data_IF_202624341566
#
_entry.id   IF_202624341566
#
_cell.length_a   1.000
_cell.length_b   1.000
_cell.length_c   1.000
_cell.angle_alpha   90.00
_cell.angle_beta   90.00
_cell.angle_gamma   90.00
#
_symmetry.space_group_name_H-M   'P 1'
#
loop_
_entity.id
_entity.type
_entity.pdbx_description
1 polymer ?
#
# COMPACT_ATOMS: atom_id res chain seq x y z
N UNK A 1 16.01 -8.77 6.51
CA UNK A 1 15.64 -9.32 5.05
C UNK A 1 14.25 -10.48 5.27
N UNK A 2 14.73 -11.05 6.19
CA UNK A 2 13.11 -12.12 6.94
C UNK A 2 11.98 -11.04 7.23
N UNK A 3 12.33 -10.34 7.85
CA UNK A 3 11.09 -9.58 8.67
C UNK A 3 10.06 -9.21 7.15
N UNK A 4 11.19 -8.44 6.32
CA UNK A 4 10.29 -8.15 5.07
C UNK A 4 9.43 -8.93 4.50
N UNK A 5 10.18 -10.49 4.22
CA UNK A 5 9.51 -11.36 3.82
C UNK A 5 8.22 -11.93 4.98
N UNK A 6 8.28 -12.11 5.69
CA UNK A 6 7.04 -12.42 6.71
C UNK A 6 5.83 -10.78 6.88
N UNK A 7 6.65 -9.71 6.68
CA UNK A 7 5.52 -8.87 6.25
C UNK A 7 4.68 -8.63 5.25
N UNK A 8 5.89 -9.58 4.19
CA UNK A 8 5.08 -9.21 2.62
C UNK A 8 3.89 -10.49 2.59
N UNK A 9 4.75 -11.61 2.89
CA UNK A 9 3.39 -12.88 3.20
C UNK A 9 1.62 -12.74 3.88
N UNK A 10 1.98 -11.91 5.03
CA UNK A 10 1.37 -11.73 5.95
C UNK A 10 0.15 -10.56 4.83
N UNK A 11 0.83 -9.61 4.40
CA UNK A 11 0.03 -8.60 3.59
C UNK A 11 -0.78 -9.68 2.77
N UNK A 12 -0.05 -10.22 1.86
CA UNK A 12 -0.82 -11.66 1.01
C UNK A 12 -2.34 -12.43 1.99
N UNK A 13 -1.42 -12.95 2.60
CA UNK A 13 -2.42 -13.29 3.24
C UNK A 13 -4.06 -12.86 3.92
N UNK A 14 -3.55 -11.28 4.11
CA UNK A 14 -4.83 -10.46 4.65
C UNK A 14 -5.60 -10.26 3.62
N UNK A 15 -4.54 -9.68 2.49
CA UNK A 15 -5.43 -9.87 1.18
C UNK A 15 -6.68 -10.69 0.28
N UNK A 16 -6.20 -12.00 0.74
CA UNK A 16 -6.84 -12.92 0.43
C UNK A 16 -8.14 -13.43 1.36
N UNK A 17 -8.25 -12.86 2.86
CA UNK A 17 -8.90 -12.50 3.47
C UNK A 17 -10.24 -11.41 3.47
N UNK A 18 -9.78 -10.55 3.06
CA UNK A 18 -10.24 -8.98 3.10
C UNK A 18 -10.90 -8.35 1.66
N UNK A 19 -10.60 -9.93 0.87
CA UNK A 19 -10.93 -9.35 -0.63
C UNK A 19 -11.55 -8.48 -1.61
N UNK A 20 -12.69 -8.30 -0.70
CA UNK A 20 -13.98 -7.32 -0.80
C UNK A 20 -13.59 -6.01 -0.87
N UNK A 21 -12.76 -5.36 0.12
CA UNK A 21 -12.55 -4.45 0.51
C UNK A 21 -10.86 -4.24 -0.90
N UNK A 22 -10.22 -4.96 -0.77
CA UNK A 22 -9.10 -4.48 -1.70
C UNK A 22 -9.95 -4.39 -2.64
N UNK A 23 -10.51 -4.89 -3.53
CA UNK A 23 -11.18 -5.27 -4.85
C UNK A 23 -11.88 -3.71 -4.91
N UNK A 24 -12.50 -2.48 -3.97
CA UNK A 24 -12.90 -1.40 -3.98
C UNK A 24 -12.07 -0.45 -4.40
N UNK A 25 -10.59 -0.76 -3.44
CA UNK A 25 -8.83 -0.05 -3.45
C UNK A 25 -8.22 -0.17 -5.30
N UNK A 26 -8.29 -1.52 -5.36
CA UNK A 26 -7.85 -1.99 -6.63
C UNK A 26 -8.77 -1.45 -8.25
N UNK A 27 -10.09 -1.29 -7.83
CA UNK A 27 -11.16 -1.23 -9.07
C UNK A 27 -10.77 0.48 -9.39
N UNK A 28 -10.90 1.64 -7.94
CA UNK A 28 -10.20 3.08 -8.31
C UNK A 28 -8.53 3.54 -8.47
N UNK A 29 -7.74 2.43 -8.13
CA UNK A 29 -6.68 2.54 -9.30
C UNK A 29 -6.96 2.49 -10.32
N UNK A 30 -7.37 1.10 -10.38
CA UNK A 30 -7.22 0.96 -12.31
C UNK A 30 -8.85 2.13 -13.27
N UNK A 31 -9.29 2.42 -12.53
CA UNK A 31 -9.77 3.58 -12.76
C UNK A 31 -8.99 5.01 -13.51
N UNK A 32 -7.95 4.70 -12.00
CA UNK A 32 -7.35 6.50 -12.21
C UNK A 32 -6.44 6.14 -13.50
N UNK A 33 -5.31 5.04 -13.46
CA UNK A 33 -4.56 4.44 -13.94
C UNK A 33 -5.47 4.56 -15.60
N UNK A 34 -6.89 4.18 -15.98
CA UNK A 34 -7.11 4.41 -17.40
C UNK A 34 -7.73 5.88 -17.65
N UNK A 35 -7.93 6.62 -16.66
CA UNK A 35 -8.51 7.39 -17.05
C UNK A 35 -7.12 8.40 -17.71
N UNK A 36 -6.24 8.59 -17.20
CA UNK A 36 -4.84 9.32 -17.35
C UNK A 36 -3.88 8.55 -18.45
N UNK A 37 -3.30 7.08 -18.10
CA UNK A 37 -2.99 6.71 -19.23
C UNK A 37 -3.64 6.53 -20.47
N UNK A 38 -4.66 6.78 -20.78
CA UNK A 38 -5.91 5.87 -21.91
C UNK A 38 -5.15 4.36 -22.06
N UNK A 39 -4.92 3.52 -21.53
CA UNK A 39 -4.45 2.39 -21.98
C UNK A 39 -5.33 1.56 -21.40
N UNK A 40 -4.77 0.14 -21.74
CA UNK A 40 -5.53 -1.46 -22.03
C UNK A 40 -5.02 -1.34 -20.53
N UNK A 41 -6.46 -1.41 -20.16
CA UNK A 41 -6.70 -2.12 -18.58
C UNK A 41 -6.32 -3.61 -18.33
N UNK A 42 -6.37 -4.13 -19.59
CA UNK A 42 -5.83 -6.10 -18.87
C UNK A 42 -4.25 -6.01 -18.46
N UNK A 43 -3.76 -5.07 -19.17
CA UNK A 43 -1.89 -4.98 -18.70
C UNK A 43 -1.86 -4.53 -17.35
N UNK A 44 -2.10 -3.44 -16.86
CA UNK A 44 -2.38 -2.38 -15.64
C UNK A 44 -3.06 -3.72 -14.45
N UNK A 45 -4.71 -3.77 -14.73
CA UNK A 45 -4.60 -5.32 -13.51
C UNK A 45 -4.45 -5.88 -13.19
N UNK A 46 -3.14 -6.44 -13.90
CA UNK A 46 -2.67 -7.92 -12.75
C UNK A 46 -1.17 -7.22 -12.17
N UNK A 47 -1.07 -6.35 -12.64
CA UNK A 47 0.09 -6.09 -11.71
C UNK A 47 -0.62 -5.00 -10.45
N UNK A 48 -2.00 -4.54 -10.28
CA UNK A 48 -2.45 -3.92 -9.31
C UNK A 48 -2.94 -5.48 -8.49
N UNK A 49 -3.43 -6.40 -8.72
CA UNK A 49 -3.86 -7.91 -8.50
C UNK A 49 -2.39 -7.79 -7.82
N UNK A 50 -1.13 -8.14 -8.19
CA UNK A 50 -0.22 -8.77 -7.57
C UNK A 50 0.33 -7.77 -6.61
N UNK A 51 0.40 -6.04 -6.59
CA UNK A 51 0.77 -5.58 -5.67
C UNK A 51 0.20 -5.25 -5.02
N UNK A 52 -1.29 -5.66 -4.75
CA UNK A 52 -2.10 -5.62 -3.56
C UNK A 52 -1.51 -6.32 -2.35
N UNK A 53 -0.81 -6.78 -2.30
CA UNK A 53 -0.32 -7.81 -0.94
C UNK A 53 0.52 -6.72 -0.38
N UNK A 54 1.70 -5.68 -1.35
CA UNK A 54 1.97 -4.51 -0.79
C UNK A 54 1.03 -3.45 -0.72
N UNK A 55 0.63 -3.39 -0.72
CA UNK A 55 -0.58 -2.07 -0.77
C UNK A 55 -1.09 -2.42 0.69
N UNK A 56 -1.44 -3.08 0.82
CA UNK A 56 -2.46 -3.77 1.68
C UNK A 56 -1.49 -3.79 3.37
N UNK A 57 -0.19 -4.32 3.48
CA UNK A 57 0.95 -4.41 4.44
C UNK A 57 1.25 -2.72 4.42
N UNK A 58 1.60 -1.92 3.79
CA UNK A 58 1.96 0.20 3.98
C UNK A 58 0.55 0.36 4.73
N UNK A 59 -0.42 -0.24 4.29
CA UNK A 59 -1.97 0.63 5.13
C UNK A 59 -2.00 -0.12 6.31
N UNK A 60 -1.75 -1.02 6.81
CA UNK A 60 -1.87 -1.94 8.06
C UNK A 60 -0.65 -1.06 8.99
N UNK A 61 0.44 -1.38 8.35
CA UNK A 61 1.73 -0.12 9.60
C UNK A 61 1.73 0.86 9.73
N UNK A 62 0.87 1.44 8.31
CA UNK A 62 0.51 3.06 8.61
C UNK A 62 -0.78 3.26 9.73
N UNK A 63 -2.05 2.11 9.43
CA UNK A 63 -2.85 2.39 10.66
C UNK A 63 -2.13 2.27 11.88
N UNK A 64 -1.19 1.28 12.10
CA UNK A 64 -1.02 0.93 13.64
C UNK A 64 0.03 2.10 13.76
N UNK A 65 1.18 3.28 12.86
CA UNK A 65 1.18 4.40 13.35
C UNK A 65 0.76 5.56 13.75
N UNK A 66 -0.49 5.71 13.10
CA UNK A 66 -1.67 6.32 13.25
C UNK A 66 -2.57 6.05 14.48
N UNK A 67 -2.45 4.66 14.88
CA UNK A 67 -3.60 4.08 16.17
C UNK A 67 -2.45 4.46 17.49
N UNK A 68 -0.84 4.14 17.34
CA UNK A 68 -0.78 4.35 18.50
C UNK A 68 -0.07 5.69 18.82
N UNK A 69 0.11 7.19 17.89
CA UNK A 69 0.03 8.14 18.28
C UNK A 69 -1.20 8.74 18.95
N UNK A 70 -2.62 7.87 18.49
CA UNK A 70 -3.66 8.79 18.88
C UNK A 70 -3.87 7.70 20.16
N UNK A 71 -3.72 6.71 20.72
CA UNK A 71 -3.85 5.61 22.18
C UNK A 71 -3.06 5.89 22.95
N UNK A 72 -1.86 6.28 22.62
CA UNK A 72 -0.55 6.69 23.50
C UNK A 72 -0.12 8.19 23.88
N UNK A 73 -1.33 8.92 23.59
CA UNK A 73 -1.43 10.70 23.78
C UNK A 73 -0.93 10.60 25.45
N UNK A 74 -1.12 10.04 25.98
CA UNK A 74 -1.09 10.09 27.74
C UNK A 74 0.89 9.89 28.12
N UNK A 75 1.03 9.29 26.96
CA UNK A 75 3.09 9.15 27.26
C UNK A 75 3.37 10.05 26.44
N UNK A 76 2.87 11.19 26.20
CA UNK A 76 3.41 12.04 25.16
C UNK A 76 3.65 11.76 23.45
N UNK A 77 3.23 12.85 22.93
CA UNK A 77 3.77 12.46 21.34
C UNK A 77 5.09 12.02 20.87
N UNK A 78 6.09 12.80 21.38
CA UNK A 78 7.67 12.91 21.59
C UNK A 78 8.42 11.25 22.13
N UNK A 79 7.48 10.69 23.08
CA UNK A 79 7.69 9.65 23.55
C UNK A 79 7.35 8.65 22.34
N UNK A 80 5.73 8.79 21.67
CA UNK A 80 5.62 7.73 20.77
C UNK A 80 6.57 7.96 19.07
N UNK A 81 6.81 8.94 19.05
CA UNK A 81 8.12 8.71 17.92
C UNK A 81 8.91 8.48 17.65
N UNK A 82 9.59 8.66 19.03
CA UNK A 82 10.72 8.40 19.43
C UNK A 82 11.07 6.70 19.65
N UNK A 83 10.01 5.39 20.03
CA UNK A 83 9.69 4.13 20.50
C UNK A 83 10.92 3.92 19.24
N UNK A 84 11.65 2.73 19.60
CA UNK A 84 12.25 1.87 18.38
C UNK A 84 10.96 1.17 17.55
N UNK A 85 10.37 0.74 18.27
CA UNK A 85 8.85 0.61 17.51
C UNK A 85 8.51 1.16 16.17
N UNK A 86 8.22 2.13 16.33
CA UNK A 86 7.77 3.45 15.54
C UNK A 86 8.93 3.64 14.54
N UNK A 87 10.32 3.74 14.67
CA UNK A 87 10.93 3.99 13.94
C UNK A 87 11.13 2.74 13.11
N UNK A 88 11.32 1.59 13.54
CA UNK A 88 11.39 0.34 12.42
C UNK A 88 9.64 0.12 11.91
N UNK A 89 8.49 0.76 11.99
CA UNK A 89 6.91 0.86 11.50
C UNK A 89 7.56 1.75 10.15
N UNK A 90 8.43 3.33 10.31
CA UNK A 90 8.67 3.76 9.92
C UNK A 90 9.46 3.23 8.48
N UNK A 91 10.68 2.39 9.33
CA UNK A 91 11.75 1.94 8.02
C UNK A 91 11.08 1.40 7.38
N UNK A 92 9.99 -0.09 7.53
CA UNK A 92 9.78 -0.99 7.30
C UNK A 92 8.28 -0.55 5.73
N UNK A 93 8.19 0.30 6.37
CA UNK A 93 6.94 1.43 5.46
C UNK A 93 7.82 1.92 4.20
N UNK A 94 8.79 2.58 4.24
CA UNK A 94 9.80 3.36 3.43
C UNK A 94 10.19 2.12 2.19
N UNK A 95 10.65 0.60 3.13
CA UNK A 95 11.31 -0.11 2.28
C UNK A 95 9.83 -0.67 1.49
N UNK A 96 9.20 -0.54 1.73
CA UNK A 96 7.48 -1.28 0.95
C UNK A 96 7.33 -0.42 -0.31
N UNK A 97 7.40 0.85 -0.06
CA UNK A 97 7.10 1.96 -0.74
C UNK A 97 8.22 1.55 -2.01
N UNK A 98 9.71 1.35 -1.47
CA UNK A 98 10.61 1.43 -2.29
C UNK A 98 10.28 0.19 -3.22
N UNK A 99 10.15 -1.33 -2.77
CA UNK A 99 8.97 -2.31 -3.77
C UNK A 99 8.32 -1.46 -4.82
N UNK A 100 7.02 -1.07 -3.99
CA UNK A 100 5.96 -0.51 -5.28
C UNK A 100 6.51 0.02 -6.34
N UNK A 101 7.74 0.50 -5.57
CA UNK A 101 7.61 2.34 -6.88
C UNK A 101 8.65 1.33 -7.73
N UNK A 102 9.85 0.45 -7.31
CA UNK A 102 10.32 -0.10 -8.60
C UNK A 102 9.92 -1.30 -9.26
N UNK A 103 8.68 -1.67 -8.77
CA UNK A 103 8.13 -3.08 -9.43
C UNK A 103 7.26 -2.32 -10.33
N UNK A 104 6.36 -0.75 -10.05
CA UNK A 104 5.98 -0.15 -10.64
C UNK A 104 6.61 0.40 -11.94
N UNK A 105 8.03 1.17 -11.85
CA UNK A 105 8.63 1.21 -13.31
C UNK A 105 9.23 -0.15 -13.43
N UNK A 106 9.55 -1.15 -13.00
CA UNK A 106 10.09 -1.99 -14.55
C UNK A 106 8.70 -2.23 -15.11
N UNK A 107 7.81 -2.57 -14.57
CA UNK A 107 6.48 -2.78 -15.34
C UNK A 107 5.84 -1.83 -16.39
N UNK A 108 5.90 -0.90 -15.76
CA UNK A 108 5.11 0.44 -16.92
C UNK A 108 6.37 0.59 -17.64
N UNK A 109 8.06 0.47 -17.83
CA UNK A 109 9.10 0.55 -19.10
C UNK A 109 8.67 -0.40 -19.67
N UNK A 110 8.22 -2.05 -19.33
CA UNK A 110 7.66 -2.87 -19.90
C UNK A 110 6.64 -2.98 -20.65
N UNK A 111 5.74 -2.26 -20.48
CA UNK A 111 4.38 -1.29 -20.75
C UNK A 111 4.67 -0.47 -22.44
N UNK A 112 5.29 0.64 -22.06
CA UNK A 112 5.31 1.38 -22.50
C UNK A 112 6.79 1.81 -23.63
N UNK A 113 7.62 0.93 -23.54
CA UNK A 113 9.04 0.37 -23.93
C UNK A 113 9.56 1.80 -23.77
N UNK A 114 9.17 3.41 -23.98
CA UNK A 114 10.03 4.53 -23.51
C UNK A 114 9.19 5.21 -22.30
N UNK A 115 10.19 6.05 -21.76
CA UNK A 115 9.61 6.71 -20.53
C UNK A 115 8.83 8.00 -20.90
N UNK A 116 7.66 7.46 -20.37
CA UNK A 116 6.56 9.17 -20.40
C UNK A 116 6.55 9.68 -18.67
N UNK A 117 6.78 10.48 -18.11
CA UNK A 117 7.29 10.54 -16.90
C UNK A 117 5.16 11.11 -16.48
N UNK A 118 4.74 11.95 -17.10
CA UNK A 118 3.45 12.17 -16.81
C UNK A 118 2.42 10.86 -16.51
N UNK A 119 3.11 9.62 -17.23
CA UNK A 119 1.80 8.33 -17.16
C UNK A 119 2.93 7.77 -15.90
N UNK A 120 3.61 7.72 -16.12
CA UNK A 120 4.55 6.88 -14.88
C UNK A 120 4.38 7.61 -13.20
N UNK A 121 3.94 9.45 -13.27
CA UNK A 121 3.51 9.84 -12.17
C UNK A 121 2.14 9.66 -11.58
N UNK A 122 1.34 9.06 -12.84
CA UNK A 122 0.11 8.66 -12.84
C UNK A 122 -0.22 7.35 -12.22
N UNK A 123 0.87 6.54 -12.20
CA UNK A 123 0.67 5.35 -12.17
C UNK A 123 1.03 5.18 -10.05
N UNK A 124 1.95 5.94 -10.22
CA UNK A 124 2.62 6.43 -8.63
C UNK A 124 0.81 6.92 -7.86
N UNK A 125 0.37 7.88 -8.57
CA UNK A 125 -0.81 8.83 -8.01
C UNK A 125 -1.88 7.30 -7.59
N UNK A 126 -2.16 6.53 -8.50
CA UNK A 126 -2.82 5.34 -8.26
C UNK A 126 -2.75 4.46 -6.90
N UNK A 127 -0.63 3.92 -6.99
CA UNK A 127 -0.79 3.40 -5.75
C UNK A 127 -1.27 4.42 -4.27
N UNK A 128 -0.70 5.62 -4.74
CA UNK A 128 -1.56 6.35 -3.32
C UNK A 128 -3.10 6.44 -3.34
N UNK A 129 -3.22 6.67 -4.19
CA UNK A 129 -4.89 6.58 -3.68
C UNK A 129 -5.68 5.06 -3.53
N UNK A 130 -4.65 3.85 -4.06
CA UNK A 130 -5.07 2.64 -3.21
C UNK A 130 -4.24 2.33 -1.94
N UNK A 131 -3.65 3.10 -1.11
CA UNK A 131 -3.32 3.18 0.16
C UNK A 131 -3.88 3.69 0.72
N UNK A 132 -4.43 5.21 0.22
CA UNK A 132 -5.29 5.87 1.08
C UNK A 132 -7.55 5.03 1.30
N UNK A 133 -7.19 4.60 0.20
CA UNK A 133 -8.96 3.79 0.32
C UNK A 133 -8.59 2.63 1.37
N UNK A 134 -7.33 2.25 1.28
CA UNK A 134 -7.04 0.78 1.76
C UNK A 134 -7.16 1.22 3.34
N UNK A 135 -6.74 2.07 3.75
CA UNK A 135 -6.65 2.72 4.96
C UNK A 135 -7.73 3.01 5.61
N UNK A 136 -8.55 4.31 4.77
CA UNK A 136 -10.47 4.11 5.28
C UNK A 136 -10.91 2.92 5.09
N UNK A 137 -10.81 1.75 4.76
CA UNK A 137 -11.19 0.47 4.61
C UNK A 137 -10.72 -0.13 6.04
N UNK A 138 -9.65 0.08 6.30
CA UNK A 138 -8.99 -0.53 7.98
C UNK A 138 -9.67 0.63 9.21
N UNK A 139 -9.69 1.29 9.16
CA UNK A 139 -9.99 2.33 9.97
C UNK A 139 -11.93 2.01 9.98
N UNK A 140 -12.63 2.00 9.02
CA UNK A 140 -13.92 2.00 9.06
C UNK A 140 -13.97 0.74 9.92
N UNK A 141 -13.99 -0.23 9.00
CA UNK A 141 -14.29 -2.09 8.99
C UNK A 141 -13.67 -2.56 9.88
N UNK A 142 -12.55 -2.13 10.66
CA UNK A 142 -11.54 -2.99 11.55
C UNK A 142 -10.92 -4.19 10.63
N UNK A 143 -10.34 -3.80 9.57
CA UNK A 143 -9.76 -4.67 8.92
C UNK A 143 -8.58 -4.79 9.73
N UNK A 144 -8.06 -5.22 10.84
CA UNK A 144 -7.15 -5.24 11.52
C UNK A 144 -6.36 -7.10 11.51
N UNK A 145 -5.61 -7.20 11.88
CA UNK A 145 -4.70 -8.58 12.34
C UNK A 145 -4.88 -8.55 13.87
N UNK A 146 -5.72 -9.40 14.11
CA UNK A 146 -5.62 -9.90 15.38
C UNK A 146 -7.70 -10.08 16.12
N UNK A 147 -8.25 -10.01 15.71
CA UNK A 147 -9.70 -9.90 15.50
C UNK A 147 -10.79 -11.38 15.88
N UNK A 148 -9.61 -12.19 16.06
CA UNK A 148 -9.97 -13.56 15.89
C UNK A 148 -9.25 -14.32 17.50
#
# INVERSE_FOLDING_TARGET
>A
MEVVLAILFLGYFMYAGYIKYCLIAMIAQIIVSFFIEKKQIWKVAPLIFITQGIVVSIADITYDMINSIYRYKSLGFWSVIRSESFKFDIFYTLILIAIIIIIGFFTYRSIEGKMNYKKWLALLIGYLINILIMLFMIWRFGIIVGGF
#
